data_IF_683403507316
#
_entry.id   IF_683403507316
#
_cell.length_a   1.000
_cell.length_b   1.000
_cell.length_c   1.000
_cell.angle_alpha   90.00
_cell.angle_beta   90.00
_cell.angle_gamma   90.00
#
_symmetry.space_group_name_H-M   'P 1'
#
loop_
_entity.id
_entity.type
_entity.pdbx_description
1 polymer ?
#
# COMPACT_ATOMS: atom_id res chain seq x y z
N UNK A 1 17.54 13.55 -5.12
CA UNK A 1 18.32 12.06 -4.82
C UNK A 1 19.31 12.68 -3.68
N UNK A 2 18.95 11.69 -3.12
CA UNK A 2 20.24 11.72 -1.66
C UNK A 2 21.68 11.37 -2.43
N UNK A 3 22.31 12.39 -1.59
CA UNK A 3 24.05 12.92 -1.85
C UNK A 3 24.61 11.27 -2.04
N UNK A 4 25.25 10.24 -2.12
CA UNK A 4 26.43 8.98 -1.93
C UNK A 4 26.35 9.60 -0.30
N UNK A 5 27.04 8.69 0.32
CA UNK A 5 26.90 8.38 1.40
C UNK A 5 26.85 9.61 2.70
N UNK A 6 25.85 10.46 2.39
CA UNK A 6 24.85 11.02 3.47
C UNK A 6 24.62 10.44 4.38
N UNK A 7 24.08 10.21 5.63
CA UNK A 7 23.26 9.10 6.62
C UNK A 7 21.90 10.50 6.31
N UNK A 8 21.21 9.46 6.61
CA UNK A 8 19.70 9.80 6.67
C UNK A 8 18.84 9.14 8.21
N UNK A 9 18.40 10.49 8.77
CA UNK A 9 18.26 10.17 9.98
C UNK A 9 16.82 10.24 10.12
N UNK A 10 15.81 9.23 10.91
CA UNK A 10 14.95 9.25 10.94
C UNK A 10 14.12 10.58 11.09
N UNK A 11 12.99 11.09 10.99
CA UNK A 11 12.22 12.56 10.94
C UNK A 11 13.06 13.44 9.83
N UNK A 12 14.17 13.12 9.01
CA UNK A 12 14.49 13.75 7.74
C UNK A 12 13.55 13.35 6.62
N UNK A 13 12.84 14.68 5.92
CA UNK A 13 12.23 14.45 4.65
C UNK A 13 13.23 13.98 3.22
N UNK A 14 12.59 12.95 2.52
CA UNK A 14 13.65 12.31 1.55
C UNK A 14 12.38 12.70 0.51
N UNK A 15 12.67 12.73 -0.78
CA UNK A 15 12.10 12.52 -2.07
C UNK A 15 12.57 11.16 -2.59
N UNK A 16 11.40 10.67 -2.52
CA UNK A 16 11.61 9.10 -3.16
C UNK A 16 10.63 9.16 -4.53
N UNK A 17 11.50 8.18 -5.64
CA UNK A 17 10.84 7.59 -6.65
C UNK A 17 9.64 6.80 -6.15
N UNK A 18 8.66 7.10 -7.01
CA UNK A 18 7.74 5.73 -6.49
C UNK A 18 7.41 5.35 -7.55
N UNK A 19 7.72 3.70 -7.85
CA UNK A 19 7.75 2.26 -8.52
C UNK A 19 6.75 2.29 -8.86
N UNK A 20 5.31 1.94 -8.25
CA UNK A 20 3.57 1.86 -8.30
C UNK A 20 2.96 2.27 -7.75
N UNK A 21 1.85 3.04 -8.36
CA UNK A 21 0.50 3.77 -7.81
C UNK A 21 -0.61 2.87 -7.86
N UNK A 22 -1.26 2.79 -6.84
CA UNK A 22 -2.75 2.32 -7.01
C UNK A 22 -4.09 2.94 -6.50
N UNK A 23 -4.70 2.95 -7.13
CA UNK A 23 -6.28 3.59 -6.66
C UNK A 23 -7.43 2.68 -6.15
N UNK A 24 -8.18 2.89 -5.53
CA UNK A 24 -9.48 2.29 -5.61
C UNK A 24 -10.79 3.42 -5.91
N UNK A 25 -12.21 2.39 -5.56
CA UNK A 25 -13.17 2.98 -5.59
C UNK A 25 -13.54 4.48 -4.88
N UNK A 26 -12.97 4.55 -3.58
CA UNK A 26 -13.34 5.65 -3.15
C UNK A 26 -12.45 7.05 -3.33
N UNK A 27 -11.31 6.51 -3.26
CA UNK A 27 -9.98 7.67 -3.79
C UNK A 27 -9.69 7.59 -5.01
N UNK A 28 -10.60 7.19 -5.96
CA UNK A 28 -9.86 7.26 -7.68
C UNK A 28 -10.27 8.13 -8.00
N UNK A 29 -11.94 8.85 -7.33
CA UNK A 29 -12.45 10.11 -8.25
C UNK A 29 -11.57 11.36 -7.42
N UNK A 30 -11.06 11.33 -6.57
CA UNK A 30 -10.73 12.34 -5.84
C UNK A 30 -9.33 12.34 -6.61
N UNK A 31 -8.67 11.06 -6.55
CA UNK A 31 -7.53 11.23 -7.30
C UNK A 31 -7.31 11.85 -8.76
N UNK A 32 -8.79 11.53 -9.76
CA UNK A 32 -9.12 12.33 -10.40
C UNK A 32 -9.18 13.63 -10.72
N UNK A 33 -9.74 13.99 -10.03
CA UNK A 33 -10.03 15.97 -9.22
C UNK A 33 -8.75 16.59 -8.84
N UNK A 34 -8.01 15.57 -8.56
CA UNK A 34 -6.29 16.52 -7.99
C UNK A 34 -5.89 16.49 -9.09
N UNK A 35 -5.66 15.34 -9.75
CA UNK A 35 -4.74 15.76 -11.52
C UNK A 35 -4.71 16.86 -11.99
N UNK A 36 -6.25 16.91 -12.14
CA UNK A 36 -7.43 17.75 -13.01
C UNK A 36 -6.81 19.29 -12.73
N UNK A 37 -7.06 19.26 -11.05
CA UNK A 37 -6.39 20.69 -10.28
C UNK A 37 -5.30 21.18 -10.75
N UNK A 38 -4.11 20.19 -10.79
CA UNK A 38 -2.69 20.36 -10.79
C UNK A 38 -2.75 19.98 -12.76
N UNK A 39 -3.67 20.24 -13.60
CA UNK A 39 -3.71 20.30 -15.13
C UNK A 39 -2.29 19.11 -15.13
N UNK A 40 -2.44 18.50 -14.85
CA UNK A 40 -1.91 17.04 -14.84
C UNK A 40 -2.66 16.26 -16.62
N UNK A 41 -2.16 16.04 -17.73
CA UNK A 41 -2.54 15.37 -18.49
C UNK A 41 -2.12 14.20 -18.86
N UNK A 42 -0.93 13.62 -18.26
CA UNK A 42 -0.34 12.49 -18.39
C UNK A 42 0.32 11.62 -16.93
N UNK A 43 0.24 10.50 -17.06
CA UNK A 43 0.94 9.70 -15.39
C UNK A 43 2.60 10.09 -16.28
N UNK A 44 3.57 10.49 -15.61
CA UNK A 44 4.71 10.65 -15.20
C UNK A 44 5.29 9.22 -15.81
N UNK A 45 6.29 9.31 -16.74
CA UNK A 45 7.16 7.97 -17.07
C UNK A 45 7.85 7.58 -16.23
N UNK A 46 8.41 8.04 -15.31
CA UNK A 46 8.68 7.49 -13.91
C UNK A 46 8.28 6.77 -12.78
N UNK A 47 7.04 6.71 -13.19
CA UNK A 47 5.97 5.40 -12.87
C UNK A 47 6.04 4.09 -13.46
N UNK A 48 6.45 2.93 -12.69
CA UNK A 48 6.88 1.89 -13.40
C UNK A 48 5.35 1.11 -13.98
N UNK A 49 3.86 1.63 -12.87
CA UNK A 49 3.27 0.76 -12.93
C UNK A 49 1.87 2.32 -12.37
N UNK A 50 1.07 2.27 -12.95
CA UNK A 50 -0.40 3.03 -12.00
C UNK A 50 -1.60 1.95 -12.35
N UNK A 51 -2.25 1.75 -11.48
CA UNK A 51 -3.62 0.65 -11.07
C UNK A 51 -4.46 1.63 -10.68
N UNK A 52 -5.89 1.06 -11.33
CA UNK A 52 -6.83 1.63 -10.86
C UNK A 52 -8.01 0.29 -9.99
N UNK A 53 -8.28 0.14 -9.12
CA UNK A 53 -9.54 -0.96 -8.97
C UNK A 53 -11.11 -0.56 -8.83
N UNK A 54 -11.60 -0.72 -9.27
CA UNK A 54 -13.40 -0.23 -8.82
C UNK A 54 -13.76 -0.87 -7.15
N UNK A 55 -12.31 -1.66 -6.53
CA UNK A 55 -12.98 -1.92 -4.97
C UNK A 55 -11.95 -2.01 -4.33
N UNK A 56 -12.02 -1.74 -2.88
CA UNK A 56 -11.01 -1.74 -1.56
C UNK A 56 -11.70 -2.99 -0.65
N UNK A 57 -12.83 -3.33 -0.86
CA UNK A 57 -13.48 -4.50 0.07
C UNK A 57 -14.10 -5.71 -1.27
N UNK A 58 -13.96 -6.97 -0.42
CA UNK A 58 -14.15 -8.13 -1.18
C UNK A 58 -16.16 -8.03 -1.77
N UNK A 59 -16.06 -6.72 -1.78
CA UNK A 59 -17.50 -6.40 -2.51
C UNK A 59 -17.96 -5.71 -2.97
N UNK A 60 -18.15 -5.35 -4.74
CA UNK A 60 -18.86 -4.50 -5.34
C UNK A 60 -20.36 -4.75 -5.49
N UNK A 61 -20.87 -4.90 -4.36
CA UNK A 61 -22.04 -4.95 -3.86
C UNK A 61 -23.29 -3.78 -3.66
N UNK A 62 -22.37 -2.99 -3.47
CA UNK A 62 -22.81 -1.31 -2.99
C UNK A 62 -23.13 -0.62 -4.29
N UNK A 63 -24.23 -0.10 -4.23
CA UNK A 63 -25.14 0.79 -5.71
C UNK A 63 -24.00 1.60 -5.63
N UNK A 64 -23.59 2.95 -4.16
CA UNK A 64 -22.75 3.57 -4.83
C UNK A 64 -21.62 3.35 -5.48
N UNK A 65 -20.78 1.92 -4.60
CA UNK A 65 -19.84 1.62 -5.61
C UNK A 65 -19.70 1.56 -7.35
N UNK A 66 -20.71 0.89 -7.43
CA UNK A 66 -21.57 0.25 -9.01
C UNK A 66 -21.51 1.58 -9.28
N UNK A 67 -22.49 2.40 -9.47
CA UNK A 67 -22.37 3.42 -9.79
C UNK A 67 -21.30 4.68 -9.95
N UNK A 68 -20.37 4.49 -9.65
CA UNK A 68 -18.91 5.06 -9.56
C UNK A 68 -18.04 4.58 -10.49
N UNK A 69 -18.14 3.10 -10.98
CA UNK A 69 -17.48 2.05 -11.80
C UNK A 69 -17.17 3.34 -13.15
N UNK A 70 -18.47 3.64 -14.07
CA UNK A 70 -18.20 4.41 -15.11
C UNK A 70 -17.50 5.61 -15.11
N UNK A 71 -17.07 6.22 -14.40
CA UNK A 71 -16.54 7.37 -13.88
C UNK A 71 -15.00 7.18 -13.30
N UNK A 72 -14.84 5.56 -12.89
CA UNK A 72 -13.92 5.44 -12.77
C UNK A 72 -12.81 4.94 -14.00
N UNK A 73 -13.86 4.11 -15.21
CA UNK A 73 -13.56 3.88 -16.14
C UNK A 73 -12.51 4.82 -17.14
N UNK A 74 -13.49 6.21 -16.70
CA UNK A 74 -13.36 7.27 -17.74
C UNK A 74 -12.12 7.60 -17.19
N UNK A 75 -11.99 7.65 -15.62
CA UNK A 75 -10.74 8.21 -15.17
C UNK A 75 -9.23 7.18 -15.50
N UNK A 76 -9.03 5.78 -15.74
CA UNK A 76 -8.74 4.95 -16.27
C UNK A 76 -7.88 5.51 -17.82
N UNK A 77 -9.50 5.80 -18.13
CA UNK A 77 -9.04 5.96 -20.01
C UNK A 77 -8.16 7.18 -20.35
N UNK A 78 -8.72 8.14 -19.68
CA UNK A 78 -8.31 9.63 -19.88
C UNK A 78 -6.58 9.62 -19.62
N UNK A 79 -5.96 8.91 -17.94
CA UNK A 79 -4.74 8.84 -17.67
C UNK A 79 -3.69 7.52 -18.52
N UNK A 80 -4.50 6.40 -19.04
CA UNK A 80 -3.54 5.19 -19.11
C UNK A 80 -3.49 4.29 -18.14
N UNK A 81 -4.19 4.36 -17.01
CA UNK A 81 -4.17 3.88 -15.73
C UNK A 81 -5.00 2.33 -16.34
N UNK A 82 -3.74 1.30 -15.80
CA UNK A 82 -3.71 -0.34 -16.29
C UNK A 82 -4.82 -0.74 -15.11
N UNK A 83 -5.86 -1.53 -15.65
CA UNK A 83 -6.46 -2.30 -14.59
C UNK A 83 -5.59 -4.04 -14.14
N UNK A 84 -5.50 -3.92 -13.03
CA UNK A 84 -4.91 -5.39 -12.89
C UNK A 84 -5.12 -6.43 -14.23
N UNK A 85 -3.88 -7.38 -14.32
CA UNK A 85 -4.01 -8.43 -15.07
C UNK A 85 -3.31 -9.27 -13.90
N UNK A 86 -4.21 -10.58 -13.90
CA UNK A 86 -3.27 -11.95 -13.38
C UNK A 86 -1.68 -11.79 -14.10
N UNK A 87 -1.46 -12.99 -13.68
CA UNK A 87 -0.05 -13.51 -14.29
C UNK A 87 -0.77 -13.95 -15.54
N UNK A 88 -1.69 -14.55 -15.85
CA UNK A 88 -2.23 -15.17 -17.24
C UNK A 88 -2.82 -14.33 -18.38
N UNK A 89 -2.22 -12.33 -18.05
CA UNK A 89 -3.14 -11.86 -18.71
C UNK A 89 -4.29 -11.23 -18.78
N UNK A 90 -5.53 -11.94 -17.88
CA UNK A 90 -6.94 -11.94 -17.57
C UNK A 90 -7.46 -10.54 -17.39
N UNK A 91 -7.65 -9.59 -17.30
CA UNK A 91 -8.11 -8.00 -16.66
C UNK A 91 -8.82 -9.04 -15.96
N UNK A 92 -8.99 -8.66 -14.86
CA UNK A 92 -9.90 -8.74 -13.32
C UNK A 92 -10.74 -7.31 -13.44
N UNK A 93 -11.82 -7.34 -13.96
CA UNK A 93 -12.62 -6.17 -14.26
C UNK A 93 -12.94 -5.51 -12.64
N UNK A 94 -12.44 -4.40 -12.67
CA UNK A 94 -12.40 -3.30 -11.21
C UNK A 94 -12.79 -3.90 -9.89
N UNK A 95 -12.93 -5.68 -10.15
CA UNK A 95 -13.90 -6.41 -8.84
C UNK A 95 -12.51 -6.94 -7.81
N UNK A 96 -11.37 -6.68 -7.94
CA UNK A 96 -10.59 -6.98 -7.01
C UNK A 96 -9.79 -6.08 -6.21
N UNK A 97 -9.48 -6.82 -4.89
CA UNK A 97 -9.14 -5.36 -3.53
C UNK A 97 -7.58 -5.28 -4.32
N UNK A 98 -8.01 -3.79 -4.08
CA UNK A 98 -6.59 -3.15 -4.80
C UNK A 98 -4.99 -3.54 -3.93
N UNK A 99 -5.25 -3.77 -2.97
CA UNK A 99 -3.68 -4.10 -2.18
C UNK A 99 -3.33 -5.53 -2.52
N UNK A 100 -4.48 -6.60 -2.63
CA UNK A 100 -4.38 -8.00 -3.18
C UNK A 100 -3.61 -8.15 -4.45
N UNK A 101 -4.36 -6.96 -5.43
CA UNK A 101 -3.44 -6.60 -6.98
C UNK A 101 -2.02 -5.98 -6.47
N UNK A 102 -1.98 -5.29 -5.90
CA UNK A 102 -0.43 -4.55 -6.25
C UNK A 102 0.10 -5.66 -5.17
N UNK A 103 -0.09 -6.46 -4.24
CA UNK A 103 0.64 -7.53 -3.96
C UNK A 103 1.56 -8.40 -5.15
N UNK A 104 0.48 -8.83 -5.41
CA UNK A 104 0.55 -9.93 -6.53
C UNK A 104 1.57 -9.83 -7.85
N UNK A 105 1.01 -8.29 -8.39
CA UNK A 105 2.16 -7.54 -9.51
C UNK A 105 3.35 -7.00 -8.95
N UNK A 106 3.85 -6.80 -7.33
CA UNK A 106 4.76 -6.60 -7.06
C UNK A 106 6.05 -7.70 -6.97
N UNK A 107 7.13 -7.53 -8.02
CA UNK A 107 8.05 -8.17 -8.07
C UNK A 107 9.26 -8.26 -7.30
N UNK A 108 9.68 -7.02 -7.14
CA UNK A 108 10.85 -6.00 -6.40
C UNK A 108 10.13 -5.82 -5.00
N UNK A 109 10.64 -6.30 -4.75
CA UNK A 109 10.85 -6.14 -2.74
C UNK A 109 11.26 -4.78 -2.54
N UNK A 110 11.99 -3.93 -3.19
CA UNK A 110 12.77 -2.22 -2.94
C UNK A 110 11.38 -1.58 -3.53
N UNK A 111 10.72 -1.93 -4.08
CA UNK A 111 9.75 -0.70 -4.90
C UNK A 111 8.91 -0.33 -4.30
N UNK A 112 8.88 1.03 -4.37
CA UNK A 112 8.07 2.17 -3.29
C UNK A 112 6.76 1.98 -4.11
N UNK A 113 5.58 1.79 -3.37
CA UNK A 113 4.58 1.69 -3.40
C UNK A 113 3.60 2.80 -2.78
N UNK A 114 2.69 3.83 -3.71
CA UNK A 114 2.04 4.40 -3.03
C UNK A 114 0.49 3.91 -3.61
N UNK A 115 -0.20 4.29 -2.24
CA UNK A 115 -1.58 3.56 -2.56
C UNK A 115 -2.95 4.40 -2.41
N UNK A 116 -4.10 4.49 -2.47
CA UNK A 116 -4.99 5.37 -1.93
C UNK A 116 -5.84 4.62 -0.90
N UNK A 117 -5.74 3.66 -0.27
CA UNK A 117 -5.93 2.99 0.83
C UNK A 117 -5.04 2.77 1.77
N UNK A 118 -5.62 2.85 3.05
CA UNK A 118 -4.91 3.00 4.62
C UNK A 118 -4.14 1.58 4.35
N UNK A 119 -4.94 0.36 3.48
CA UNK A 119 -4.49 -1.14 3.92
C UNK A 119 -3.44 -1.22 2.59
N UNK A 120 -2.64 -0.36 2.23
CA UNK A 120 -1.63 -0.38 1.04
C UNK A 120 -0.08 -0.37 2.20
N UNK A 121 -0.28 -1.51 3.02
CA UNK A 121 0.87 -1.94 3.47
C UNK A 121 0.93 -3.79 2.98
N UNK A 122 2.05 -3.96 2.49
CA UNK A 122 1.88 -5.67 1.57
C UNK A 122 3.43 -6.18 2.39
N UNK A 123 3.03 -7.53 1.79
CA UNK A 123 4.61 -8.28 2.18
C UNK A 123 5.16 -7.98 0.56
N UNK A 124 5.15 -7.78 0.29
CA UNK A 124 5.97 -7.29 -1.36
C UNK A 124 6.20 -5.68 -1.44
N UNK A 125 7.71 -5.17 -1.50
CA UNK A 125 8.15 -3.73 -1.87
C UNK A 125 7.90 -3.48 -0.37
N UNK A 126 8.07 -1.84 -0.60
CA UNK A 126 7.85 -0.62 0.55
C UNK A 126 6.84 0.34 0.22
N UNK A 127 5.52 -0.51 0.94
CA UNK A 127 4.09 0.47 0.27
C UNK A 127 3.50 0.90 1.61
N UNK A 128 3.56 1.97 1.39
CA UNK A 128 2.52 3.49 1.69
C UNK A 128 0.90 3.80 1.11
N UNK A 129 0.26 3.60 2.31
CA UNK A 129 -1.34 4.23 2.38
C UNK A 129 -1.26 5.71 2.28
N UNK A 130 -1.86 6.34 1.46
CA UNK A 130 -1.73 7.64 1.38
C UNK A 130 -3.13 8.21 0.97
N UNK A 131 -3.09 9.64 1.39
CA UNK A 131 -4.36 10.32 0.65
C UNK A 131 -4.63 10.57 -1.05
N UNK A 132 -5.64 11.10 -1.24
CA UNK A 132 -5.75 11.56 -3.05
C UNK A 132 -5.04 12.21 -3.30
N UNK A 133 -4.42 13.12 -3.19
CA UNK A 133 -3.50 14.40 -3.23
C UNK A 133 -2.24 13.80 -3.71
N UNK A 134 -1.86 13.02 -2.45
CA UNK A 134 -0.47 12.31 -2.50
C UNK A 134 -0.18 11.54 -3.35
N UNK A 135 -1.36 10.05 -3.85
CA UNK A 135 -1.53 9.85 -4.76
C UNK A 135 -1.57 10.20 -6.02
N UNK A 136 -2.04 11.92 -6.60
CA UNK A 136 -2.35 12.33 -7.72
C UNK A 136 -0.74 12.88 -8.21
N UNK A 137 -0.51 13.23 -7.17
CA UNK A 137 1.19 13.58 -7.24
C UNK A 137 2.17 13.02 -7.26
N UNK A 138 2.15 11.68 -7.11
CA UNK A 138 3.12 10.51 -7.35
C UNK A 138 2.54 10.29 -8.78
N UNK A 139 1.34 10.10 -9.26
CA UNK A 139 1.30 9.48 -10.68
C UNK A 139 1.92 11.04 -11.51
N UNK A 140 1.46 12.17 -11.00
CA UNK A 140 1.71 13.25 -11.59
C UNK A 140 3.14 13.14 -12.29
N UNK A 141 4.29 13.21 -10.92
CA UNK A 141 5.38 13.35 -10.59
C UNK A 141 6.53 12.38 -10.91
N UNK A 142 5.95 11.22 -10.51
CA UNK A 142 6.56 9.69 -10.19
C UNK A 142 7.53 9.66 -8.80
N UNK A 143 7.16 10.99 -7.96
CA UNK A 143 7.73 11.32 -6.95
C UNK A 143 7.23 11.66 -6.00
N UNK A 144 7.43 11.30 -4.44
CA UNK A 144 7.08 11.41 -3.28
C UNK A 144 7.67 11.86 -2.48
N UNK A 145 7.21 12.64 -1.72
CA UNK A 145 8.29 13.48 -0.26
C UNK A 145 7.55 12.93 0.73
N UNK A 146 8.07 12.40 2.00
CA UNK A 146 8.34 11.87 3.28
C UNK A 146 9.13 12.06 4.25
N UNK A 147 9.02 11.82 5.12
CA UNK A 147 10.03 12.05 6.48
C UNK A 147 10.47 10.38 6.27
N UNK A 148 11.65 10.07 6.68
CA UNK A 148 11.80 8.58 6.88
C UNK A 148 11.43 8.45 8.38
N UNK A 149 10.67 7.29 8.41
CA UNK A 149 9.88 6.61 9.31
C UNK A 149 10.99 5.98 10.36
N UNK A 150 10.97 6.04 11.81
CA UNK A 150 11.50 4.84 12.55
C UNK A 150 11.10 3.70 12.21
N UNK A 151 11.64 2.47 12.26
CA UNK A 151 11.32 1.18 12.49
C UNK A 151 11.09 0.17 13.90
N UNK A 152 10.39 -0.41 13.61
CA UNK A 152 10.57 -1.73 14.69
C UNK A 152 10.17 -2.79 14.06
N UNK A 153 11.60 -3.59 14.88
CA UNK A 153 11.36 -5.21 14.88
C UNK A 153 10.41 -6.06 15.17
N UNK A 154 9.91 -7.16 14.13
CA UNK A 154 8.91 -7.73 14.63
C UNK A 154 9.68 -9.50 14.43
N UNK A 155 9.69 -10.19 14.97
CA UNK A 155 9.89 -11.74 14.77
C UNK A 155 9.13 -12.29 15.58
N UNK A 156 8.70 -13.35 14.88
CA UNK A 156 7.89 -14.63 15.04
C UNK A 156 8.44 -15.34 15.64
N UNK A 157 8.18 -15.97 16.99
CA UNK A 157 9.29 -17.13 17.47
C UNK A 157 8.39 -18.44 18.17
N UNK A 158 7.99 -19.74 17.90
CA UNK A 158 7.58 -20.66 17.98
C UNK A 158 6.56 -21.41 16.96
N UNK A 159 5.72 -22.06 17.38
CA UNK A 159 4.56 -22.85 16.32
C UNK A 159 3.39 -22.56 16.74
N UNK A 160 2.28 -21.64 15.97
CA UNK A 160 0.98 -21.79 15.74
C UNK A 160 0.34 -23.17 16.64
N UNK A 161 -0.72 -22.58 17.61
CA UNK A 161 -1.62 -23.91 17.71
C UNK A 161 -2.65 -24.49 16.60
N UNK A 162 -2.97 -25.71 16.49
CA UNK A 162 -3.90 -26.02 15.05
C UNK A 162 -4.52 -25.54 15.34
N UNK A 163 -5.45 -24.74 16.34
CA UNK A 163 -6.96 -24.33 16.17
C UNK A 163 -6.98 -22.60 16.26
N UNK A 164 -5.49 -21.79 16.09
CA UNK A 164 -5.63 -20.60 16.11
C UNK A 164 -5.56 -20.17 14.69
N UNK A 165 -5.85 -19.17 14.14
CA UNK A 165 -5.47 -18.28 12.94
C UNK A 165 -4.72 -17.37 13.13
N UNK A 166 -4.05 -17.11 12.11
CA UNK A 166 -2.79 -16.14 12.30
C UNK A 166 -3.42 -15.01 12.49
N UNK A 167 -4.27 -14.17 12.04
CA UNK A 167 -4.94 -13.40 13.11
C UNK A 167 -5.32 -12.79 14.03
N UNK A 168 -5.51 -14.36 14.93
CA UNK A 168 -5.21 -14.13 16.71
C UNK A 168 -3.91 -13.61 16.62
N UNK A 169 -2.94 -14.17 16.21
CA UNK A 169 -1.24 -14.10 16.51
C UNK A 169 -1.19 -12.35 16.42
N UNK A 170 -1.23 -11.85 14.92
CA UNK A 170 -1.67 -10.44 15.03
C UNK A 170 -1.81 -9.47 15.80
N UNK A 171 -3.68 -10.20 16.41
CA UNK A 171 -4.40 -9.34 17.30
C UNK A 171 -3.35 -9.31 18.92
N UNK A 172 -2.95 -10.48 18.79
CA UNK A 172 -2.01 -10.72 20.06
C UNK A 172 -0.93 -10.12 20.15
N UNK A 173 -0.10 -9.97 19.01
CA UNK A 173 1.07 -9.07 18.87
C UNK A 173 0.72 -7.75 19.47
N UNK A 174 -0.42 -6.96 18.61
CA UNK A 174 -1.04 -5.95 18.82
C UNK A 174 -1.10 -5.62 21.10
N UNK A 175 -1.69 -6.19 21.08
CA UNK A 175 -2.00 -5.87 22.29
C UNK A 175 -1.38 -6.35 23.36
N UNK A 176 -0.13 -7.08 23.55
CA UNK A 176 1.13 -7.56 23.95
C UNK A 176 2.15 -6.74 23.81
N UNK A 177 2.41 -5.98 22.55
CA UNK A 177 2.47 -4.73 22.92
C UNK A 177 2.71 -4.11 23.38
N UNK A 178 1.17 -3.17 23.44
CA UNK A 178 0.67 -1.97 23.95
C UNK A 178 0.51 -2.27 25.38
N UNK A 179 0.45 -3.58 26.12
CA UNK A 179 0.59 -3.47 27.46
C UNK A 179 1.87 -3.37 28.02
N UNK A 180 2.84 -4.04 27.13
CA UNK A 180 4.46 -4.37 27.43
C UNK A 180 4.87 -2.59 27.50
N UNK A 181 5.25 -1.72 26.46
CA UNK A 181 5.48 -0.21 26.22
C UNK A 181 4.54 0.57 26.66
N UNK A 182 3.03 0.10 27.22
CA UNK A 182 2.21 1.31 27.84
C UNK A 182 1.36 2.45 26.54
N UNK A 183 2.18 2.36 25.32
CA UNK A 183 1.70 2.98 24.44
C UNK A 183 1.87 2.03 22.79
N UNK A 184 1.30 2.65 22.03
CA UNK A 184 1.13 2.02 20.11
C UNK A 184 2.56 2.39 20.19
N UNK A 185 3.70 1.27 20.14
CA UNK A 185 5.28 1.36 19.46
C UNK A 185 4.76 1.41 18.01
N UNK A 186 3.86 1.07 17.16
CA UNK A 186 3.73 0.86 15.75
C UNK A 186 3.30 2.44 15.51
N UNK A 187 2.98 3.30 15.93
CA UNK A 187 2.60 4.62 15.38
C UNK A 187 3.30 4.99 14.76
N UNK A 188 3.30 5.50 13.29
CA UNK A 188 4.20 6.42 12.54
C UNK A 188 5.38 5.58 12.21
N UNK A 189 5.70 4.49 12.71
CA UNK A 189 6.92 3.63 12.24
C UNK A 189 6.99 2.71 10.74
N UNK A 190 7.81 2.06 10.33
CA UNK A 190 7.91 0.98 9.78
C UNK A 190 8.10 -0.37 10.57
N UNK A 191 7.41 -1.21 10.19
CA UNK A 191 7.74 -2.37 10.49
C UNK A 191 8.31 -3.58 9.62
N UNK A 192 9.90 -3.77 10.34
CA UNK A 192 10.24 -4.88 9.62
C UNK A 192 9.65 -6.17 10.22
N UNK A 193 9.35 -6.63 9.41
CA UNK A 193 8.97 -8.05 10.00
C UNK A 193 9.72 -9.10 9.05
N UNK A 194 10.65 -9.82 10.31
CA UNK A 194 11.41 -11.30 9.89
C UNK A 194 10.42 -12.48 9.91
N UNK A 195 9.98 -12.55 8.69
CA UNK A 195 8.98 -13.75 8.23
C UNK A 195 9.73 -14.83 9.01
N UNK A 196 11.03 -15.64 8.70
CA UNK A 196 11.41 -16.71 9.63
C UNK A 196 10.62 -18.21 8.63
N UNK A 197 9.56 -18.50 9.42
CA UNK A 197 8.72 -19.48 9.10
C UNK A 197 7.37 -19.29 8.62
N UNK A 198 7.07 -17.95 8.06
CA UNK A 198 5.61 -17.24 8.09
C UNK A 198 5.48 -17.99 6.47
N UNK A 199 4.01 -18.25 6.37
CA UNK A 199 3.70 -18.47 4.86
C UNK A 199 3.46 -17.24 4.41
N UNK A 200 3.49 -17.12 2.63
CA UNK A 200 3.39 -15.54 2.10
C UNK A 200 2.21 -15.25 2.28
N UNK A 201 0.84 -15.50 2.67
CA UNK A 201 -0.58 -15.43 3.12
C UNK A 201 -0.76 -15.10 4.74
N UNK A 202 0.54 -15.38 5.50
CA UNK A 202 0.35 -15.05 6.82
C UNK A 202 1.27 -13.68 6.73
N UNK A 203 2.32 -13.47 6.20
CA UNK A 203 3.09 -12.17 6.02
C UNK A 203 2.20 -11.37 5.25
N UNK A 204 1.53 -11.22 4.36
CA UNK A 204 0.44 -10.79 3.83
C UNK A 204 -0.11 -9.92 5.03
N UNK A 205 -1.16 -11.21 5.82
CA UNK A 205 -2.34 -10.54 6.58
C UNK A 205 -1.35 -9.73 7.95
N UNK A 206 -0.02 -10.10 8.08
CA UNK A 206 0.29 -9.78 9.09
C UNK A 206 1.29 -7.61 8.49
N UNK A 207 1.02 -7.54 7.56
CA UNK A 207 1.22 -6.24 6.85
C UNK A 207 0.08 -5.53 6.44
N UNK A 208 -0.71 -5.99 6.03
CA UNK A 208 -1.91 -5.94 6.10
C UNK A 208 -2.38 -4.87 7.37
N UNK A 209 -2.38 -6.08 8.15
CA UNK A 209 -3.28 -5.07 9.20
C UNK A 209 -2.40 -3.96 9.94
N UNK A 210 -1.08 -3.80 10.08
CA UNK A 210 -0.37 -2.99 10.32
C UNK A 210 -0.56 -1.80 9.96
N UNK A 211 -1.63 -1.38 9.15
CA UNK A 211 -2.65 -0.10 8.88
C UNK A 211 -3.40 0.39 10.31
N UNK A 212 -3.75 -1.09 11.06
CA UNK A 212 -4.96 -0.69 12.02
C UNK A 212 -3.91 -0.63 13.33
N UNK A 213 -2.79 -0.92 13.05
CA UNK A 213 -1.66 -0.45 13.76
C UNK A 213 -1.55 1.32 14.01
N UNK A 214 -1.82 1.81 13.03
CA UNK A 214 -1.48 2.83 13.04
C UNK A 214 0.02 2.79 12.20
N UNK A 215 0.71 2.05 11.47
CA UNK A 215 1.97 1.99 11.09
C UNK A 215 2.09 2.79 9.92
N UNK A 216 3.01 3.16 9.44
CA UNK A 216 3.90 3.84 7.88
C UNK A 216 3.51 2.78 6.93
N UNK A 217 4.49 2.08 6.77
CA UNK A 217 4.41 0.98 6.31
C UNK A 217 5.19 -0.58 7.14
N UNK A 218 5.05 -1.28 6.13
CA UNK A 218 5.82 -3.07 6.52
C UNK A 218 6.47 -3.33 5.43
N UNK A 219 7.36 -4.15 5.98
CA UNK A 219 8.19 -4.97 4.93
C UNK A 219 8.45 -6.32 5.50
N UNK A 220 8.68 -7.28 4.78
CA UNK A 220 9.11 -8.20 5.08
C UNK A 220 10.66 -8.78 4.86
N UNK A 221 11.31 -9.10 5.90
CA UNK A 221 12.69 -9.15 5.56
C UNK A 221 13.13 -10.81 5.58
#
# INVERSE_FOLDING_TARGET
>A
GVTPGKLLHAGSDVRVKVNIVGSQDTTGLMTSQELEAMAATVISPLVDGAYQSGCHTASVWDKKAQANIPKLMSFMNNFGLITARDPKGVYHSMTDVIHKVLNAITVDDWAIIIGGDSHTRMSKGVAFGADSGTVALALATGEATMPIPQSVKVTFKGTMQPHMDFRDVVHATQAQMLKQCGDNVFQGRIIEVHIGTLLADQAFTFTDWTAEMKAKAAICI
#
